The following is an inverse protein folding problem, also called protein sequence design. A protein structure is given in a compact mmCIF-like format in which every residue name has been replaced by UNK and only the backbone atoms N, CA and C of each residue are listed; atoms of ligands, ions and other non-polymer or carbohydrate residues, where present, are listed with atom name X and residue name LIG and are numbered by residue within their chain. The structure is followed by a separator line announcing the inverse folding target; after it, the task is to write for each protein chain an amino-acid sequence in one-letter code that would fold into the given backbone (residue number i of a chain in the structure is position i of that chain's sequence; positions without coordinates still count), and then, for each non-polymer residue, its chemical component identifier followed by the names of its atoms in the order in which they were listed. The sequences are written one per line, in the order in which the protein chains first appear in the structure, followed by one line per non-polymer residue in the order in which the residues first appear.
data_IF_413351837151
#
_entry.id   IF_413351837151
#
_cell.length_a   1.000
_cell.length_b   1.000
_cell.length_c   1.000
_cell.angle_alpha   90.00
_cell.angle_beta   90.00
_cell.angle_gamma   90.00
#
_symmetry.space_group_name_H-M   'P 1'
#
loop_
_entity.id
_entity.type
_entity.pdbx_description
1 polymer ?
#
# COMPACT_ATOMS: atom_id res chain seq x y z
N UNK A 1 54.68 5.55 -34.23
CA UNK A 1 54.81 3.82 -33.49
C UNK A 1 54.03 4.31 -32.52
N UNK A 2 53.24 4.44 -31.70
CA UNK A 2 52.29 3.58 -31.19
C UNK A 2 52.24 3.29 -29.90
N UNK A 3 51.11 4.27 -29.30
CA UNK A 3 50.20 4.26 -28.66
C UNK A 3 49.92 2.64 -27.92
N UNK A 4 49.40 3.27 -26.35
CA UNK A 4 49.11 2.38 -25.64
C UNK A 4 47.66 3.69 -24.99
N UNK A 5 46.89 3.43 -25.13
CA UNK A 5 45.97 4.28 -24.25
C UNK A 5 45.55 3.69 -22.90
N UNK A 6 45.93 4.25 -21.73
CA UNK A 6 45.34 3.94 -20.48
C UNK A 6 43.70 4.02 -20.40
N UNK A 7 43.27 2.69 -20.46
CA UNK A 7 42.04 2.54 -20.08
C UNK A 7 41.85 2.97 -19.01
N UNK A 8 41.36 4.26 -18.46
CA UNK A 8 40.08 4.91 -17.98
C UNK A 8 39.08 4.10 -17.49
N UNK A 9 38.99 2.72 -16.90
CA UNK A 9 37.75 2.14 -16.33
C UNK A 9 36.47 3.17 -15.64
N UNK A 10 36.37 3.81 -16.24
CA UNK A 10 35.55 4.72 -15.98
C UNK A 10 33.80 3.55 -15.70
N UNK A 11 34.09 3.18 -14.37
CA UNK A 11 32.96 3.01 -13.29
C UNK A 11 31.87 3.82 -13.08
N UNK A 12 30.96 3.23 -14.68
CA UNK A 12 29.59 4.56 -14.47
C UNK A 12 29.29 3.61 -13.33
N UNK A 13 28.88 4.31 -11.89
CA UNK A 13 28.13 4.42 -10.85
C UNK A 13 26.60 4.40 -11.58
N UNK A 14 26.11 3.64 -11.94
CA UNK A 14 24.88 3.82 -12.31
C UNK A 14 24.11 4.42 -11.67
N UNK A 15 23.96 5.61 -11.18
CA UNK A 15 22.96 6.19 -9.87
C UNK A 15 21.57 5.69 -10.38
N UNK A 16 20.97 5.71 -9.12
CA UNK A 16 19.88 4.22 -9.17
C UNK A 16 18.83 5.56 -10.04
N UNK A 17 17.99 4.81 -11.10
CA UNK A 17 17.46 5.34 -11.99
C UNK A 17 15.89 5.81 -11.30
N UNK A 18 15.35 6.67 -11.61
CA UNK A 18 14.06 7.66 -10.87
C UNK A 18 14.16 8.17 -9.49
N UNK A 19 14.93 9.09 -8.84
CA UNK A 19 14.28 9.28 -8.21
C UNK A 19 13.84 11.20 -9.03
N UNK A 20 12.94 10.88 -9.77
CA UNK A 20 12.26 11.98 -10.54
C UNK A 20 11.46 12.61 -9.25
N UNK A 21 11.52 13.33 -8.55
CA UNK A 21 10.15 14.12 -7.85
C UNK A 21 8.62 13.98 -8.31
N UNK A 22 8.22 13.10 -7.22
CA UNK A 22 6.53 12.58 -7.45
C UNK A 22 6.49 13.98 -6.75
N UNK A 23 6.75 15.54 -6.91
CA UNK A 23 6.08 16.73 -5.91
C UNK A 23 4.57 17.21 -7.30
N UNK A 24 3.52 16.12 -5.74
CA UNK A 24 2.11 16.78 -6.24
C UNK A 24 1.17 16.43 -6.78
N UNK A 25 1.14 14.88 -7.34
CA UNK A 25 -0.10 14.62 -7.54
C UNK A 25 -0.93 14.00 -6.39
N UNK A 26 -2.31 14.51 -6.45
CA UNK A 26 -3.22 14.25 -5.53
C UNK A 26 -3.08 12.50 -5.45
N UNK A 27 -2.55 11.87 -3.97
CA UNK A 27 -2.93 10.70 -3.78
C UNK A 27 -3.84 10.53 -3.60
N UNK A 28 -5.54 9.17 -4.60
CA UNK A 28 -6.61 8.87 -3.36
C UNK A 28 -6.01 8.05 -2.20
N UNK A 29 -6.74 8.42 -1.14
CA UNK A 29 -6.41 7.44 -0.09
C UNK A 29 -8.58 7.21 0.62
N UNK A 30 -8.14 6.24 1.30
CA UNK A 30 -9.22 6.30 2.09
C UNK A 30 -9.12 6.68 3.73
N UNK A 31 -10.22 7.79 3.55
CA UNK A 31 -10.58 8.36 4.92
C UNK A 31 -11.05 7.27 5.81
N UNK A 32 -12.01 6.64 5.45
CA UNK A 32 -12.53 5.88 6.84
C UNK A 32 -13.59 4.95 6.08
N UNK A 33 -13.64 3.86 6.78
CA UNK A 33 -14.95 2.31 6.45
C UNK A 33 -15.99 2.31 7.76
N UNK A 34 -17.12 2.10 7.06
CA UNK A 34 -18.50 1.92 7.76
C UNK A 34 -18.42 0.49 7.31
N UNK A 35 -19.43 -0.11 8.15
CA UNK A 35 -19.57 -1.43 7.97
C UNK A 35 -21.05 -1.68 9.11
N UNK A 36 -21.86 -2.36 8.46
CA UNK A 36 -23.20 -2.61 9.37
C UNK A 36 -23.49 -3.58 9.05
N UNK A 37 -24.04 -4.20 10.08
CA UNK A 37 -23.84 -5.90 9.92
C UNK A 37 -23.25 -6.72 9.26
N UNK A 38 -21.68 -6.65 9.70
CA UNK A 38 -20.52 -7.00 8.10
C UNK A 38 -20.12 -8.50 8.82
N UNK A 39 -20.43 -9.99 8.63
CA UNK A 39 -19.55 -11.09 9.14
C UNK A 39 -20.16 -10.65 10.73
N UNK A 40 -18.80 -10.90 11.60
CA UNK A 40 -18.55 -10.93 13.17
C UNK A 40 -18.87 -9.07 13.63
N UNK A 41 -19.52 -8.07 12.88
CA UNK A 41 -19.50 -6.86 13.53
C UNK A 41 -20.43 -6.52 12.99
N UNK A 42 -21.28 -6.50 14.10
CA UNK A 42 -23.09 -6.49 14.68
C UNK A 42 -22.63 -5.14 14.60
N UNK A 43 -24.12 -4.32 14.31
CA UNK A 43 -24.46 -2.95 13.95
C UNK A 43 -23.63 -2.29 13.61
N UNK A 44 -23.04 -1.09 13.64
CA UNK A 44 -22.67 0.17 12.81
C UNK A 44 -20.91 0.14 12.94
N UNK A 45 -20.33 -0.52 12.85
CA UNK A 45 -18.88 -0.63 13.13
C UNK A 45 -18.13 0.62 11.99
N UNK A 46 -17.30 1.30 12.77
CA UNK A 46 -16.25 2.87 12.38
C UNK A 46 -15.03 2.17 12.15
N UNK A 47 -14.21 1.92 11.25
CA UNK A 47 -12.72 1.97 11.10
C UNK A 47 -12.06 2.93 10.48
N UNK A 48 -11.06 3.74 11.28
CA UNK A 48 -10.85 5.14 10.99
C UNK A 48 -10.59 6.28 11.70
N UNK A 49 -9.69 6.86 11.66
CA UNK A 49 -9.32 7.53 10.58
C UNK A 49 -8.10 7.21 10.23
N UNK A 50 -8.29 6.49 8.57
CA UNK A 50 -7.05 6.02 8.17
C UNK A 50 -5.48 7.16 7.48
N UNK A 51 -4.68 6.31 8.18
CA UNK A 51 -3.25 7.32 7.58
C UNK A 51 -3.37 7.12 6.37
N UNK A 52 -2.94 8.77 5.83
CA UNK A 52 -2.33 8.97 3.96
C UNK A 52 -1.34 7.81 3.28
N UNK A 53 -0.74 7.68 4.70
CA UNK A 53 0.52 6.91 3.56
C UNK A 53 0.62 5.32 4.27
N UNK A 54 0.25 4.97 5.92
CA UNK A 54 0.74 3.47 6.12
C UNK A 54 -0.31 3.85 7.49
N UNK A 55 -1.14 2.47 7.53
CA UNK A 55 -2.15 2.28 8.30
C UNK A 55 -1.81 0.85 8.89
N UNK A 56 -2.10 0.18 10.05
CA UNK A 56 -2.21 -1.18 10.33
C UNK A 56 -3.33 -1.78 11.58
N UNK A 57 -3.77 -2.87 10.70
CA UNK A 57 -4.75 -3.43 11.80
C UNK A 57 -4.48 -4.48 12.35
N UNK A 58 -4.53 -4.37 14.21
CA UNK A 58 -4.37 -5.04 14.95
C UNK A 58 -5.01 -5.21 15.95
N UNK A 59 -5.04 -6.20 16.57
CA UNK A 59 -5.68 -6.84 17.43
C UNK A 59 -5.78 -8.42 17.92
N UNK A 60 -5.95 -8.93 19.16
CA UNK A 60 -6.30 -10.40 19.28
C UNK A 60 -6.71 -10.99 18.75
N UNK A 61 -6.43 -12.53 18.62
CA UNK A 61 -6.89 -13.62 17.60
C UNK A 61 -8.79 -14.11 17.97
N UNK A 62 -9.21 -13.84 16.47
CA UNK A 62 -10.28 -14.37 16.52
C UNK A 62 -11.29 -12.79 16.48
N UNK A 63 -10.69 -11.49 17.14
CA UNK A 63 -11.37 -10.55 16.91
C UNK A 63 -12.06 -9.57 15.69
N UNK A 64 -11.75 -10.65 14.61
CA UNK A 64 -12.58 -9.97 13.11
C UNK A 64 -11.49 -9.05 12.00
N UNK A 65 -10.17 -8.73 12.46
CA UNK A 65 -9.34 -8.51 11.75
C UNK A 65 -9.19 -8.53 10.10
N UNK A 66 -9.08 -9.61 9.87
CA UNK A 66 -9.13 -10.61 8.53
C UNK A 66 -10.82 -10.03 7.58
N UNK A 67 -12.03 -9.51 8.62
CA UNK A 67 -13.04 -9.45 8.14
C UNK A 67 -13.08 -7.74 7.51
N UNK A 68 -12.16 -6.73 7.96
CA UNK A 68 -11.33 -5.15 7.44
C UNK A 68 -11.46 -5.41 6.13
N UNK A 69 -10.49 -6.74 5.65
CA UNK A 69 -10.19 -6.82 4.37
C UNK A 69 -11.39 -7.79 3.27
N UNK A 70 -11.96 -8.30 4.08
CA UNK A 70 -13.07 -9.45 3.73
C UNK A 70 -14.41 -7.78 2.90
N UNK A 71 -14.20 -7.04 3.77
CA UNK A 71 -15.16 -5.64 3.46
C UNK A 71 -14.56 -4.66 2.61
N UNK A 72 -13.17 -4.69 2.11
CA UNK A 72 -13.01 -4.07 1.13
C UNK A 72 -12.39 -5.05 0.08
N UNK A 73 -12.66 -6.35 -0.14
CA UNK A 73 -12.87 -7.13 -1.12
C UNK A 73 -14.36 -7.38 -1.55
N UNK A 74 -15.29 -7.34 -0.79
CA UNK A 74 -16.67 -7.05 -1.55
C UNK A 74 -16.76 -5.87 -1.83
N UNK A 75 -16.63 -4.59 -1.39
CA UNK A 75 -16.63 -3.14 -1.95
C UNK A 75 -16.02 -3.29 -3.36
N UNK A 76 -14.95 -4.06 -3.95
CA UNK A 76 -14.16 -3.97 -4.95
C UNK A 76 -14.49 -5.34 -5.98
N UNK A 77 -15.57 -5.95 -5.34
CA UNK A 77 -16.15 -7.54 -6.36
C UNK A 77 -15.47 -8.04 -6.16
N UNK A 78 -14.30 -8.34 -5.65
CA UNK A 78 -13.50 -9.49 -5.72
C UNK A 78 -14.62 -10.41 -4.88
N UNK A 79 -14.75 -11.70 -5.30
CA UNK A 79 -15.34 -13.03 -4.68
C UNK A 79 -14.58 -13.15 -3.54
N UNK A 80 -15.43 -12.91 -2.06
CA UNK A 80 -14.67 -14.60 -1.64
C UNK A 80 -15.10 -15.36 -1.42
N UNK A 81 -14.06 -16.10 -2.01
CA UNK A 81 -14.01 -17.49 -2.11
C UNK A 81 -14.73 -18.21 -1.14
N UNK A 82 -16.16 -19.05 -1.58
CA UNK A 82 -16.82 -19.94 -0.12
C UNK A 82 -15.89 -20.67 0.35
#
# INVERSE_FOLDING_TARGET
MEAEPEQAFASQESAPAGEGSRRGRPRLVINEMVMRNFKSYAGEQRVGPFHKSFSAVVGPNGSGKSNVIDAMLFVFGKRAKQ
#
